data_IF_449627026305
#
_entry.id   IF_449627026305
#
_cell.length_a   1.000
_cell.length_b   1.000
_cell.length_c   1.000
_cell.angle_alpha   90.00
_cell.angle_beta   90.00
_cell.angle_gamma   90.00
#
_symmetry.space_group_name_H-M   'P 1'
#
loop_
_entity.id
_entity.type
_entity.pdbx_description
1 polymer ?
#
# COMPACT_ATOMS: atom_id res chain seq x y z
N UNK A 1 -45.58 5.83 -12.40
CA UNK A 1 -44.89 6.52 -12.04
C UNK A 1 -43.17 6.22 -12.41
N UNK A 2 -42.57 6.07 -13.67
CA UNK A 2 -41.38 4.97 -14.09
C UNK A 2 -40.23 5.81 -13.19
N UNK A 3 -39.30 5.03 -11.98
CA UNK A 3 -38.63 4.97 -11.51
C UNK A 3 -37.28 5.27 -12.38
N UNK A 4 -36.58 6.76 -12.46
CA UNK A 4 -35.95 6.61 -12.93
C UNK A 4 -34.16 6.28 -11.96
N UNK A 5 -33.62 5.11 -12.38
CA UNK A 5 -32.87 4.43 -12.29
C UNK A 5 -31.28 5.98 -12.32
N UNK A 6 -30.91 6.00 -10.98
CA UNK A 6 -30.00 7.21 -10.71
C UNK A 6 -28.84 6.80 -11.36
N UNK A 7 -28.02 6.96 -12.41
CA UNK A 7 -27.09 6.99 -12.75
C UNK A 7 -25.57 6.97 -11.35
N UNK A 8 -25.61 6.10 -11.29
CA UNK A 8 -24.43 5.90 -10.65
C UNK A 8 -23.08 6.20 -11.28
N UNK A 9 -22.17 7.11 -10.54
CA UNK A 9 -21.07 7.67 -11.28
C UNK A 9 -19.75 6.75 -10.99
N UNK A 10 -19.20 6.37 -12.35
CA UNK A 10 -18.18 4.99 -12.02
C UNK A 10 -17.12 6.09 -11.04
N UNK A 11 -16.79 5.04 -10.13
CA UNK A 11 -15.81 5.17 -9.25
C UNK A 11 -14.56 4.63 -9.58
N UNK A 12 -13.20 5.17 -8.94
CA UNK A 12 -12.39 4.72 -9.45
C UNK A 12 -11.80 3.42 -8.56
N UNK A 13 -11.12 2.79 -9.43
CA UNK A 13 -11.14 1.14 -8.94
C UNK A 13 -10.12 0.95 -7.87
N UNK A 14 -9.10 2.09 -7.59
CA UNK A 14 -8.43 1.97 -6.81
C UNK A 14 -9.49 2.18 -5.28
N UNK A 15 -10.09 3.15 -5.47
CA UNK A 15 -11.00 3.75 -3.67
C UNK A 15 -12.20 2.07 -4.05
N UNK A 16 -12.30 1.55 -4.97
CA UNK A 16 -13.00 0.32 -4.81
C UNK A 16 -12.21 -0.91 -4.46
N UNK A 17 -11.30 -1.17 -4.58
CA UNK A 17 -10.19 -2.10 -4.39
C UNK A 17 -10.11 -1.91 -2.99
N UNK A 18 -9.48 -0.88 -2.51
CA UNK A 18 -9.48 -0.81 -1.01
C UNK A 18 -10.26 -0.41 -0.03
N UNK A 19 -11.21 -0.41 -0.87
CA UNK A 19 -12.61 -0.36 0.14
C UNK A 19 -13.32 -1.85 0.26
N UNK A 20 -12.89 -2.27 -0.70
CA UNK A 20 -12.80 -4.42 -1.02
C UNK A 20 -12.08 -5.19 -0.07
N UNK A 21 -10.81 -4.83 -0.21
CA UNK A 21 -10.33 -5.38 1.09
C UNK A 21 -9.92 -5.36 2.24
N UNK A 22 -10.40 -3.95 2.42
CA UNK A 22 -10.94 -3.93 4.00
C UNK A 22 -11.85 -4.62 4.31
N UNK A 23 -13.07 -4.16 3.68
CA UNK A 23 -14.02 -5.31 4.11
C UNK A 23 -13.93 -6.57 4.17
N UNK A 24 -13.33 -7.34 3.43
CA UNK A 24 -12.65 -8.30 3.21
C UNK A 24 -11.41 -9.40 4.38
N UNK A 25 -10.90 -7.99 5.15
CA UNK A 25 -9.98 -8.13 6.45
C UNK A 25 -8.33 -8.65 5.71
N UNK A 26 -8.14 -8.54 3.85
CA UNK A 26 -6.95 -8.57 3.06
C UNK A 26 -6.31 -7.38 3.91
N UNK A 27 -5.18 -7.75 4.54
CA UNK A 27 -3.70 -6.89 4.40
C UNK A 27 -3.79 -6.01 3.31
N UNK A 28 -4.02 -4.78 3.45
CA UNK A 28 -4.03 -4.09 1.59
C UNK A 28 -2.57 -2.59 2.38
N UNK A 29 -1.67 -3.64 3.05
CA UNK A 29 -0.60 -2.94 2.67
C UNK A 29 -0.31 -2.26 1.58
N UNK A 30 -0.68 -1.49 0.54
CA UNK A 30 0.23 -0.78 -0.32
C UNK A 30 1.24 -0.28 0.10
N UNK A 31 2.39 -1.33 -0.12
CA UNK A 31 3.57 -1.03 0.07
C UNK A 31 4.07 0.05 -1.09
N UNK A 32 4.44 1.64 -0.04
CA UNK A 32 4.26 2.77 -0.88
C UNK A 32 5.39 2.62 -1.53
N UNK A 33 5.14 2.47 -3.35
CA UNK A 33 6.10 2.12 -4.12
C UNK A 33 7.21 3.42 -4.33
N UNK A 34 6.99 4.69 -3.80
CA UNK A 34 7.89 5.76 -3.63
C UNK A 34 8.71 5.31 -2.64
N UNK A 35 8.20 4.83 -1.14
CA UNK A 35 9.01 4.38 -0.04
C UNK A 35 9.98 3.27 -0.23
N UNK A 36 9.68 2.45 -0.93
CA UNK A 36 10.45 1.60 -1.71
C UNK A 36 11.81 2.05 -2.35
N UNK A 37 11.31 2.48 -3.61
CA UNK A 37 12.20 3.55 -4.01
C UNK A 37 13.23 3.92 -3.87
N UNK A 38 12.94 4.63 -3.18
CA UNK A 38 13.50 5.44 -2.19
C UNK A 38 14.64 4.97 -1.00
N UNK A 39 14.09 4.17 -0.22
CA UNK A 39 14.86 2.90 0.23
C UNK A 39 16.03 2.09 -0.20
N UNK A 40 15.61 1.68 -1.70
CA UNK A 40 16.51 1.10 -2.41
C UNK A 40 17.54 2.31 -2.99
N UNK A 41 17.52 3.52 -3.11
CA UNK A 41 18.75 4.18 -3.55
C UNK A 41 19.27 5.08 -2.43
N UNK A 42 18.66 5.18 -0.83
CA UNK A 42 19.23 5.24 -0.05
C UNK A 42 20.30 4.42 0.83
N UNK A 43 19.83 3.32 1.00
CA UNK A 43 21.14 2.50 1.46
C UNK A 43 21.70 1.31 0.20
N UNK A 44 21.66 1.29 -0.66
CA UNK A 44 22.04 0.59 -1.77
C UNK A 44 21.74 -0.74 -1.91
N UNK A 45 22.32 -1.54 -3.22
CA UNK A 45 21.59 -2.84 -3.06
C UNK A 45 21.66 -4.20 -2.09
N UNK A 46 23.07 -3.65 -1.52
CA UNK A 46 23.50 -4.97 -0.04
C UNK A 46 22.46 -4.70 0.85
N UNK A 47 22.51 -3.60 1.06
CA UNK A 47 21.10 -3.50 2.48
C UNK A 47 19.81 -3.77 1.88
N UNK A 48 19.46 -3.05 0.50
CA UNK A 48 18.20 -3.61 0.17
C UNK A 48 17.94 -5.09 -0.51
N UNK A 49 18.89 -6.02 -0.18
CA UNK A 49 19.25 -7.42 -0.47
C UNK A 49 18.25 -8.29 0.46
N UNK A 50 18.30 -7.50 1.65
CA UNK A 50 18.56 -8.05 3.29
C UNK A 50 17.29 -7.60 4.24
N UNK A 51 16.53 -6.11 3.40
CA UNK A 51 15.37 -5.20 4.22
C UNK A 51 14.85 -4.60 3.72
N UNK A 52 13.43 -4.56 3.65
CA UNK A 52 12.73 -3.62 3.45
C UNK A 52 11.67 -3.13 4.05
N UNK A 53 11.56 -1.50 3.87
CA UNK A 53 10.43 -0.88 4.38
C UNK A 53 8.97 -1.59 4.83
N UNK A 54 8.78 -1.42 6.38
CA UNK A 54 6.95 -1.54 6.56
C UNK A 54 6.42 -0.55 6.57
N UNK A 55 6.69 -0.02 7.61
CA UNK A 55 5.49 1.38 8.22
C UNK A 55 6.40 2.51 8.58
N UNK A 56 5.85 4.06 8.78
CA UNK A 56 6.85 4.85 9.16
C UNK A 56 5.47 4.67 10.01
N UNK A 57 5.98 5.13 11.80
CA UNK A 57 5.19 5.40 12.84
C UNK A 57 6.38 6.60 13.86
N UNK A 58 5.68 7.30 14.25
CA UNK A 58 6.20 8.89 14.23
C UNK A 58 7.75 9.15 14.09
N UNK A 59 7.56 9.32 12.94
CA UNK A 59 8.72 9.79 12.30
C UNK A 59 9.69 8.55 12.24
N UNK A 60 9.86 7.42 12.65
CA UNK A 60 10.06 6.47 12.41
C UNK A 60 10.29 5.45 11.87
N UNK A 61 10.83 5.12 10.53
CA UNK A 61 11.05 3.98 9.84
C UNK A 61 11.27 2.64 10.24
N UNK A 62 10.23 1.79 10.03
CA UNK A 62 10.39 0.77 11.18
C UNK A 62 10.66 -0.58 9.44
N UNK A 63 11.48 -1.50 9.71
CA UNK A 63 12.46 -1.74 8.77
C UNK A 63 12.13 -3.81 8.93
N UNK A 64 11.85 -4.29 8.01
CA UNK A 64 12.24 -5.72 7.85
C UNK A 64 13.22 -6.31 7.76
N UNK A 65 13.78 -7.22 8.22
CA UNK A 65 15.30 -7.88 7.78
C UNK A 65 14.76 -9.06 8.11
N UNK A 66 15.57 -9.79 6.41
CA UNK A 66 16.03 -10.81 6.40
C UNK A 66 16.94 -12.14 7.73
N UNK A 67 16.28 -12.50 9.00
CA UNK A 67 17.17 -13.40 9.38
C UNK A 67 17.20 -14.74 9.10
N UNK A 68 18.53 -15.87 8.98
CA UNK A 68 18.72 -16.66 9.34
C UNK A 68 17.64 -17.38 9.79
#
# INVERSE_FOLDING_TARGET
>A
MRRRTKRVKPEILGDILQKILKKRNIPHTSTDRHLLNTWRRAVGPQIAAQTSPDTVKRGTLFVRVSAP
#
